data_IF_392918232520
#
_entry.id   IF_392918232520
#
_cell.length_a   1.000
_cell.length_b   1.000
_cell.length_c   1.000
_cell.angle_alpha   90.00
_cell.angle_beta   90.00
_cell.angle_gamma   90.00
#
_symmetry.space_group_name_H-M   'P 1'
#
loop_
_entity.id
_entity.type
_entity.pdbx_description
1 polymer ?
#
# COMPACT_ATOMS: atom_id res chain seq x y z
N UNK A 1 14.48 16.07 -19.49
CA UNK A 1 14.87 16.47 -17.93
C UNK A 1 12.85 16.26 -17.45
N UNK A 2 13.04 15.15 -16.88
CA UNK A 2 11.53 15.87 -15.90
C UNK A 2 11.15 16.14 -14.40
N UNK A 3 11.59 17.26 -14.79
CA UNK A 3 11.14 18.93 -13.63
C UNK A 3 10.10 17.71 -12.58
N UNK A 4 10.82 17.15 -11.06
CA UNK A 4 10.31 16.42 -10.14
C UNK A 4 9.34 17.00 -9.31
N UNK A 5 8.10 16.85 -9.39
CA UNK A 5 7.27 17.62 -8.55
C UNK A 5 8.36 17.71 -7.16
N UNK A 6 8.05 19.06 -6.39
CA UNK A 6 9.06 18.65 -5.09
C UNK A 6 8.00 18.41 -3.96
N UNK A 7 7.02 18.19 -4.24
CA UNK A 7 5.98 17.79 -3.20
C UNK A 7 6.34 17.11 -2.01
N UNK A 8 6.41 15.88 -2.24
CA UNK A 8 6.94 14.53 -1.78
C UNK A 8 8.34 14.27 -1.35
N UNK A 9 9.14 15.12 -2.46
CA UNK A 9 10.78 15.12 -2.11
C UNK A 9 11.43 16.26 -0.65
N UNK A 10 10.35 17.35 -0.82
CA UNK A 10 10.69 18.11 0.21
C UNK A 10 9.68 18.10 1.86
N UNK A 11 8.84 17.16 1.54
CA UNK A 11 7.94 16.17 3.16
C UNK A 11 9.39 15.98 3.88
N UNK A 12 8.92 16.47 5.45
CA UNK A 12 10.01 15.74 6.28
C UNK A 12 10.23 14.56 6.62
N UNK A 13 11.38 14.04 6.96
CA UNK A 13 11.48 12.94 7.09
C UNK A 13 11.12 12.31 8.34
N UNK A 14 10.33 11.13 9.03
CA UNK A 14 9.88 11.35 10.59
C UNK A 14 10.66 10.08 10.81
N UNK A 15 11.20 9.62 11.94
CA UNK A 15 12.53 8.77 12.21
C UNK A 15 11.93 8.15 13.25
N UNK A 16 10.78 8.15 14.29
CA UNK A 16 9.64 8.00 15.06
C UNK A 16 8.41 7.69 14.22
N UNK A 17 7.99 6.36 14.50
CA UNK A 17 7.03 5.68 14.63
C UNK A 17 5.97 6.31 14.94
N UNK A 18 5.99 6.20 16.53
CA UNK A 18 5.25 7.02 17.37
C UNK A 18 4.51 8.30 16.58
N UNK A 19 5.66 9.40 16.50
CA UNK A 19 5.35 10.56 15.35
C UNK A 19 3.96 10.83 14.69
N UNK A 20 3.89 9.41 13.90
CA UNK A 20 2.64 9.20 12.78
C UNK A 20 1.52 9.20 13.21
N UNK A 21 1.35 8.55 14.34
CA UNK A 21 0.47 8.65 15.65
C UNK A 21 -0.57 9.60 16.05
N UNK A 22 -0.07 10.65 15.60
CA UNK A 22 -0.35 12.11 16.26
C UNK A 22 -0.87 13.04 15.02
N UNK A 23 -0.92 11.88 14.00
CA UNK A 23 -1.50 12.43 12.29
C UNK A 23 -1.18 13.80 12.10
N UNK A 24 -0.07 14.98 12.80
CA UNK A 24 0.62 16.20 12.61
C UNK A 24 1.61 16.41 11.52
N UNK A 25 2.52 15.13 11.51
CA UNK A 25 3.37 14.89 10.11
C UNK A 25 2.54 14.84 8.65
N UNK A 26 1.35 14.19 8.46
CA UNK A 26 0.51 14.12 7.61
C UNK A 26 0.43 15.56 6.79
N UNK A 27 1.27 15.58 5.53
CA UNK A 27 0.81 17.00 4.14
C UNK A 27 -0.56 16.26 3.84
N UNK A 28 -1.53 17.32 3.32
CA UNK A 28 -2.32 16.93 2.52
C UNK A 28 -1.95 16.70 1.43
N UNK A 29 -2.36 15.92 0.10
CA UNK A 29 -1.57 16.13 -1.00
C UNK A 29 -2.58 17.11 -2.01
N UNK A 30 -1.21 17.93 -3.03
CA UNK A 30 -2.22 18.88 -3.69
C UNK A 30 -3.52 18.10 -4.21
N UNK A 31 -4.28 19.26 -4.31
CA UNK A 31 -6.10 19.10 -5.12
C UNK A 31 -5.65 18.20 -6.28
N UNK A 32 -4.87 18.61 -7.29
CA UNK A 32 -4.53 18.57 -8.53
C UNK A 32 -3.84 16.99 -8.74
N UNK A 33 -3.47 16.48 -7.71
CA UNK A 33 -2.78 14.78 -7.72
C UNK A 33 -3.68 14.18 -8.19
N UNK A 34 -3.41 12.60 -8.69
CA UNK A 34 -4.04 11.88 -8.64
C UNK A 34 -3.46 10.34 -8.03
N UNK A 35 -4.47 9.85 -7.02
CA UNK A 35 -4.62 8.70 -6.51
C UNK A 35 -4.32 7.36 -7.47
N UNK A 36 -3.59 6.76 -7.91
CA UNK A 36 -3.76 5.18 -8.52
C UNK A 36 -3.63 3.83 -7.19
N UNK A 37 -4.34 3.23 -7.58
CA UNK A 37 -4.58 1.39 -7.12
C UNK A 37 -4.67 0.63 -8.20
N UNK A 38 -3.99 0.04 -7.70
CA UNK A 38 -4.00 -1.48 -8.39
C UNK A 38 -4.39 -2.48 -7.42
N UNK A 39 -5.04 -3.90 -7.88
CA UNK A 39 -5.47 -5.24 -7.31
C UNK A 39 -5.14 -6.08 -7.85
N UNK A 40 -5.16 -7.31 -7.66
CA UNK A 40 -5.87 -9.15 -8.34
C UNK A 40 -6.69 -9.10 -7.58
N UNK A 41 -7.45 -9.63 -9.23
CA UNK A 41 -9.24 -10.16 -8.72
C UNK A 41 -8.40 -11.70 -8.18
N UNK A 42 -9.19 -11.77 -7.02
CA UNK A 42 -9.22 -13.60 -6.69
C UNK A 42 -7.76 -13.65 -6.05
N UNK A 43 -7.40 -12.75 -5.67
CA UNK A 43 -5.69 -13.17 -4.61
C UNK A 43 -5.96 -14.02 -4.35
N UNK A 44 -7.05 -13.87 -3.14
CA UNK A 44 -6.71 -15.09 -2.02
C UNK A 44 -6.94 -16.39 -2.46
N UNK A 45 -8.01 -16.61 -3.64
CA UNK A 45 -7.63 -18.06 -4.06
C UNK A 45 -6.49 -18.32 -4.80
N UNK A 46 -5.57 -17.56 -5.47
CA UNK A 46 -4.36 -17.71 -5.97
C UNK A 46 -3.50 -18.24 -4.96
N UNK A 47 -3.51 -17.70 -3.47
CA UNK A 47 -2.87 -17.97 -2.83
C UNK A 47 -2.58 -19.42 -2.30
N UNK A 48 -4.28 -19.50 -1.92
CA UNK A 48 -4.51 -20.78 -1.82
C UNK A 48 -4.29 -21.93 -2.52
N UNK A 49 -3.70 -21.56 -3.77
CA UNK A 49 -3.20 -22.47 -4.71
C UNK A 49 -1.69 -22.18 -4.76
N UNK A 50 -0.92 -21.54 -3.61
CA UNK A 50 0.33 -21.57 -3.59
C UNK A 50 1.10 -20.70 -4.64
N UNK A 51 0.28 -19.60 -5.27
CA UNK A 51 0.74 -18.85 -6.19
C UNK A 51 1.35 -17.50 -5.33
N UNK A 52 1.62 -17.60 -4.02
CA UNK A 52 1.97 -16.21 -3.28
C UNK A 52 3.48 -15.55 -4.01
N UNK A 53 4.37 -16.18 -4.45
CA UNK A 53 5.39 -15.44 -5.10
C UNK A 53 4.83 -14.46 -6.47
N UNK A 54 3.95 -15.42 -7.67
CA UNK A 54 3.09 -14.96 -8.19
C UNK A 54 2.67 -13.55 -8.08
N UNK A 55 1.56 -13.95 -7.03
CA UNK A 55 0.47 -12.81 -6.99
C UNK A 55 1.43 -11.47 -5.70
N UNK A 56 2.67 -12.03 -5.32
CA UNK A 56 3.45 -11.19 -4.43
C UNK A 56 4.41 -9.88 -5.49
N UNK A 57 4.86 -10.98 -6.37
CA UNK A 57 5.64 -10.38 -8.25
C UNK A 57 5.03 -9.35 -9.02
N UNK A 58 3.04 -9.39 -9.08
CA UNK A 58 2.22 -8.97 -9.60
C UNK A 58 2.06 -7.62 -9.25
N UNK A 59 1.79 -8.25 -7.79
CA UNK A 59 1.34 -6.57 -6.88
C UNK A 59 2.15 -5.64 -7.05
N UNK A 60 3.62 -5.74 -6.77
CA UNK A 60 5.15 -5.07 -7.11
C UNK A 60 4.74 -4.52 -8.61
N UNK A 61 4.98 -5.38 -9.33
CA UNK A 61 5.18 -4.70 -10.36
C UNK A 61 4.56 -3.35 -11.45
N UNK A 62 3.60 -3.01 -10.75
CA UNK A 62 2.55 -1.93 -10.57
C UNK A 62 3.76 -0.46 -10.33
N UNK A 63 4.84 -0.97 -9.03
CA UNK A 63 5.50 0.32 -8.42
C UNK A 63 7.14 0.46 -9.89
N UNK A 64 7.31 -1.23 -9.93
CA UNK A 64 8.57 -1.10 -10.80
C UNK A 64 8.29 -0.52 -12.45
N UNK A 65 6.79 -1.10 -12.44
CA UNK A 65 6.57 0.02 -14.44
C UNK A 65 6.37 1.21 -14.26
N UNK A 66 6.16 1.93 -13.11
CA UNK A 66 6.19 3.33 -12.54
C UNK A 66 7.37 3.91 -12.50
N UNK A 67 8.20 3.77 -11.45
CA UNK A 67 9.20 3.45 -11.24
C UNK A 67 10.32 4.20 -12.84
N UNK A 68 10.03 3.18 -13.36
CA UNK A 68 11.48 3.29 -14.93
C UNK A 68 10.85 4.12 -15.81
N UNK A 69 9.36 4.19 -15.94
CA UNK A 69 8.56 4.93 -16.60
C UNK A 69 8.44 6.58 -16.37
N UNK A 70 8.75 6.37 -15.50
CA UNK A 70 8.68 8.25 -14.05
C UNK A 70 10.46 8.43 -13.91
N UNK A 71 11.63 7.60 -14.54
CA UNK A 71 12.98 8.13 -14.72
C UNK A 71 13.02 8.18 -12.96
N UNK A 72 12.88 7.36 -12.44
CA UNK A 72 12.82 7.17 -10.95
C UNK A 72 12.59 8.60 -10.39
N UNK A 73 12.05 8.93 -10.66
CA UNK A 73 11.45 10.33 -10.07
C UNK A 73 10.98 9.90 -9.02
N UNK A 74 11.05 10.17 -7.82
CA UNK A 74 10.28 9.79 -6.51
C UNK A 74 8.72 10.27 -6.24
N UNK A 75 7.96 9.14 -5.97
CA UNK A 75 6.89 9.08 -5.67
C UNK A 75 6.42 8.30 -3.97
N UNK A 76 5.06 8.75 -3.99
CA UNK A 76 4.62 8.22 -2.40
C UNK A 76 3.98 6.93 -2.92
N UNK A 77 4.42 5.72 -2.47
CA UNK A 77 3.59 4.20 -2.82
C UNK A 77 3.71 3.42 -1.71
N UNK A 78 2.56 2.68 -1.50
CA UNK A 78 2.45 1.30 -0.62
C UNK A 78 1.96 0.11 -1.63
N UNK A 79 2.63 -1.03 -0.69
CA UNK A 79 2.76 -1.95 -1.67
C UNK A 79 1.98 -3.04 -0.36
N UNK A 80 0.72 -3.23 -0.99
CA UNK A 80 -0.21 -4.57 0.23
C UNK A 80 0.22 -5.79 -0.23
N UNK A 81 1.14 -6.12 -0.97
CA UNK A 81 1.15 -7.96 -1.36
C UNK A 81 0.51 -8.23 -2.20
N UNK A 82 -0.78 -8.12 -2.55
CA UNK A 82 -1.51 -8.19 -4.36
C UNK A 82 -2.03 -7.20 -4.93
N UNK A 83 -1.34 -5.86 -4.05
CA UNK A 83 -1.56 -4.59 -5.32
C UNK A 83 -0.90 -3.42 -4.38
N UNK A 84 -1.13 -2.31 -4.72
CA UNK A 84 0.03 -0.92 -4.78
C UNK A 84 -1.17 0.05 -5.08
N UNK A 85 -0.88 1.00 -3.70
CA UNK A 85 -1.46 2.21 -3.70
C UNK A 85 -0.20 3.40 -4.15
N UNK A 86 -0.65 4.48 -4.68
CA UNK A 86 0.33 5.67 -4.89
C UNK A 86 -0.29 6.62 -5.05
N UNK A 87 0.15 7.82 -5.27
CA UNK A 87 -0.25 9.02 -5.92
C UNK A 87 1.21 9.39 -6.86
N UNK A 88 0.70 10.45 -7.75
CA UNK A 88 1.31 11.27 -8.38
C UNK A 88 0.75 12.36 -8.75
N UNK A 89 1.65 13.65 -9.59
CA UNK A 89 1.28 14.93 -10.08
C UNK A 89 0.40 14.53 -11.15
N UNK A 90 -0.24 15.48 -11.69
CA UNK A 90 -0.90 15.69 -13.34
C UNK A 90 0.16 15.55 -14.37
N UNK A 91 1.12 16.59 -14.32
CA UNK A 91 2.03 16.12 -15.35
C UNK A 91 2.72 14.63 -15.48
N UNK A 92 2.49 13.37 -14.81
CA UNK A 92 2.80 12.30 -15.02
C UNK A 92 1.84 11.68 -15.17
N UNK A 93 0.44 12.16 -15.14
CA UNK A 93 -0.65 11.11 -15.06
C UNK A 93 -1.22 9.81 -16.32
N UNK A 94 -0.87 11.18 -17.80
CA UNK A 94 -0.80 10.27 -18.66
C UNK A 94 0.21 8.86 -19.10
N UNK A 95 1.17 8.93 -18.65
CA UNK A 95 2.11 8.41 -18.17
C UNK A 95 1.83 7.44 -17.17
N UNK A 96 1.44 7.24 -16.22
CA UNK A 96 1.02 6.84 -14.97
C UNK A 96 0.23 5.96 -15.93
N UNK A 97 -1.13 6.24 -16.56
CA UNK A 97 -1.99 5.60 -17.07
C UNK A 97 -2.18 4.62 -18.00
N UNK A 98 -1.11 4.92 -18.93
CA UNK A 98 -0.54 4.25 -20.04
C UNK A 98 0.21 3.26 -19.94
N UNK A 99 1.14 2.98 -18.38
CA UNK A 99 1.90 1.82 -17.71
C UNK A 99 0.48 1.37 -16.79
N UNK A 100 -0.20 1.72 -16.46
CA UNK A 100 -1.23 1.13 -15.93
C UNK A 100 -1.75 -0.27 -16.94
N UNK A 101 -2.31 0.62 -18.00
CA UNK A 101 -2.99 -0.09 -19.27
C UNK A 101 -2.39 -1.35 -19.24
N UNK A 102 -0.75 -0.95 -20.28
CA UNK A 102 0.07 -2.08 -20.40
C UNK A 102 0.44 -3.04 -19.81
N UNK A 103 0.11 -2.38 -18.05
CA UNK A 103 0.49 -3.75 -17.22
C UNK A 103 -0.61 -4.79 -17.13
N UNK A 104 -1.77 -3.90 -17.15
CA UNK A 104 -3.04 -4.87 -17.08
C UNK A 104 -2.84 -5.83 -18.50
N UNK A 105 -2.65 -5.52 -19.51
CA UNK A 105 -2.43 -6.41 -20.72
C UNK A 105 -1.10 -7.24 -20.31
N UNK A 106 -0.42 -7.18 -19.76
CA UNK A 106 0.53 -7.88 -19.66
C UNK A 106 0.39 -8.83 -18.67
N UNK A 107 0.21 -8.71 -17.11
CA UNK A 107 -0.57 -9.43 -16.85
C UNK A 107 -1.46 -10.57 -16.79
N UNK A 108 -2.52 -10.08 -17.60
CA UNK A 108 -3.57 -11.09 -18.37
C UNK A 108 -2.68 -12.05 -19.46
N UNK A 109 -1.96 -11.75 -20.28
CA UNK A 109 -1.11 -12.37 -20.91
C UNK A 109 -0.18 -13.44 -20.59
N UNK A 110 0.62 -12.97 -19.46
CA UNK A 110 1.56 -13.83 -19.21
C UNK A 110 1.44 -14.57 -18.00
N UNK A 111 0.61 -14.23 -17.05
CA UNK A 111 0.05 -14.89 -15.77
C UNK A 111 -1.49 -15.42 -15.81
N UNK A 112 -2.22 -14.97 -17.08
CA UNK A 112 -3.83 -15.09 -16.83
C UNK A 112 -4.08 -14.59 -15.58
N UNK A 113 -3.95 -13.42 -14.96
CA UNK A 113 -4.52 -13.03 -13.57
C UNK A 113 -5.34 -12.13 -14.34
N UNK A 114 -6.02 -11.65 -13.89
CA UNK A 114 -7.14 -10.01 -13.96
C UNK A 114 -6.13 -9.37 -12.92
N UNK A 115 -5.78 -8.13 -13.57
CA UNK A 115 -5.42 -6.62 -12.54
C UNK A 115 -6.17 -5.89 -12.90
N UNK A 116 -6.66 -5.19 -11.94
CA UNK A 116 -7.50 -3.79 -11.49
C UNK A 116 -6.40 -2.48 -11.78
N UNK A 117 -6.97 -1.74 -12.13
CA UNK A 117 -6.14 -0.37 -12.07
C UNK A 117 -7.33 0.66 -12.20
N UNK A 118 -6.89 1.70 -11.58
CA UNK A 118 -7.33 3.15 -11.24
C UNK A 118 -6.93 4.08 -11.04
N UNK A 119 -7.39 4.97 -11.35
CA UNK A 119 -5.93 6.40 -10.99
C UNK A 119 -7.40 8.15 -11.07
N UNK A 120 -7.32 8.07 -10.20
CA UNK A 120 -8.27 9.18 -9.70
C UNK A 120 -7.92 10.50 -8.90
N UNK A 121 -8.31 11.69 -9.30
CA UNK A 121 -7.75 12.92 -9.34
C UNK A 121 -8.54 13.08 -7.41
N UNK A 122 -7.26 13.52 -6.83
CA UNK A 122 -7.67 13.81 -5.49
C UNK A 122 -8.66 14.66 -5.20
N UNK A 123 -9.18 15.67 -5.95
CA UNK A 123 -10.21 16.54 -5.78
C UNK A 123 -11.58 15.50 -5.82
N UNK A 124 -11.25 14.60 -6.50
CA UNK A 124 -12.33 13.89 -6.84
C UNK A 124 -12.88 12.87 -5.37
N UNK A 125 -11.33 12.37 -4.40
CA UNK A 125 -11.77 11.88 -3.29
C UNK A 125 -11.92 12.72 -2.11
N UNK A 126 -11.42 14.17 -2.37
CA UNK A 126 -12.40 15.16 -1.46
C UNK A 126 -13.86 15.03 -1.43
N UNK A 127 -14.09 15.11 -2.63
CA UNK A 127 -16.04 15.59 -3.14
C UNK A 127 -16.47 14.37 -2.54
N UNK A 128 -15.99 13.35 -2.18
CA UNK A 128 -16.74 12.16 -1.85
C UNK A 128 -16.66 11.95 0.00
N UNK A 129 -15.80 13.18 0.64
CA UNK A 129 -16.04 13.18 1.81
C UNK A 129 -14.49 12.63 2.70
N UNK A 130 -13.60 12.25 1.95
CA UNK A 130 -12.63 11.74 1.82
C UNK A 130 -11.13 12.79 2.08
N UNK A 131 -10.04 11.98 2.49
CA UNK A 131 -8.89 12.94 1.94
C UNK A 131 -7.69 11.94 1.74
N UNK A 132 -6.26 12.38 1.66
CA UNK A 132 -5.33 11.48 1.03
C UNK A 132 -4.43 12.54 1.44
N UNK A 133 -3.73 12.05 2.46
CA UNK A 133 -2.44 13.00 3.49
C UNK A 133 -1.41 11.83 3.11
N UNK A 134 -0.08 12.36 3.44
CA UNK A 134 1.14 11.72 3.26
C UNK A 134 2.29 11.63 4.22
N UNK A 135 2.91 10.99 5.03
CA UNK A 135 4.08 11.27 5.67
C UNK A 135 5.31 10.61 5.02
N UNK A 136 6.35 10.80 5.27
CA UNK A 136 7.59 10.21 4.85
C UNK A 136 8.24 9.88 5.98
N UNK A 137 8.41 8.36 5.84
CA UNK A 137 8.53 7.50 7.44
C UNK A 137 10.21 6.68 7.26
N UNK A 138 11.06 7.86 7.69
CA UNK A 138 12.55 7.06 7.68
C UNK A 138 12.67 5.89 8.71
N UNK A 139 12.98 4.70 8.07
CA UNK A 139 12.44 3.60 8.77
C UNK A 139 14.77 3.12 9.29
N UNK A 140 15.03 4.04 8.03
CA UNK A 140 16.99 3.94 8.66
C UNK A 140 17.38 5.40 7.67
N UNK A 141 18.40 5.07 7.55
CA UNK A 141 18.99 6.60 6.63
C UNK A 141 19.10 6.55 5.67
N UNK A 142 18.62 5.04 4.61
CA UNK A 142 18.68 4.86 3.45
C UNK A 142 17.34 4.29 2.77
N UNK A 143 16.24 4.31 3.61
CA UNK A 143 15.36 3.68 3.59
C UNK A 143 14.35 4.23 4.27
N UNK A 144 13.00 4.77 3.62
CA UNK A 144 12.03 5.70 3.94
C UNK A 144 10.55 4.68 3.26
N UNK A 145 9.29 5.13 3.74
CA UNK A 145 7.99 4.65 3.08
C UNK A 145 7.06 5.94 3.21
N UNK A 146 6.51 5.88 1.95
CA UNK A 146 5.17 6.58 2.02
C UNK A 146 4.05 6.03 3.27
N UNK A 147 3.41 6.68 4.74
CA UNK A 147 2.64 6.81 5.06
C UNK A 147 1.24 7.61 4.52
N UNK A 148 0.26 6.37 4.76
CA UNK A 148 -0.87 7.48 3.96
C UNK A 148 -2.00 7.19 4.86
N UNK A 149 -2.95 8.26 5.25
CA UNK A 149 -4.09 8.76 6.23
C UNK A 149 -5.26 9.50 5.01
N UNK A 150 -6.34 9.65 5.92
CA UNK A 150 -7.63 9.90 5.46
C UNK A 150 -8.31 9.40 4.52
N UNK A 151 -8.90 8.13 4.79
CA UNK A 151 -9.31 7.18 4.26
C UNK A 151 -9.37 7.07 2.62
N UNK A 152 -8.98 8.48 1.92
CA UNK A 152 -8.86 8.25 0.50
C UNK A 152 -8.76 6.91 0.02
N UNK A 153 -7.38 6.91 0.23
CA UNK A 153 -6.66 5.03 -0.56
C UNK A 153 -7.77 3.96 -0.68
N UNK A 154 -8.56 3.68 0.76
CA UNK A 154 -9.33 2.71 0.98
C UNK A 154 -10.86 3.11 -0.18
N UNK A 155 -11.67 4.49 -0.07
CA UNK A 155 -12.24 4.64 -0.71
C UNK A 155 -11.90 4.61 -2.52
N UNK A 156 -10.85 5.00 -3.09
CA UNK A 156 -10.50 4.47 -4.53
C UNK A 156 -10.29 3.32 -4.37
N UNK A 157 -9.75 2.12 -3.73
CA UNK A 157 -9.97 0.91 -4.04
C UNK A 157 -11.17 0.08 -3.93
N UNK A 158 -12.39 0.62 -2.91
CA UNK A 158 -13.70 0.39 -3.08
C UNK A 158 -14.24 0.72 -4.43
N UNK A 159 -14.15 1.88 -4.95
CA UNK A 159 -14.50 2.30 -6.32
C UNK A 159 -13.95 1.92 -7.00
N UNK A 160 -12.78 1.57 -7.34
CA UNK A 160 -12.26 0.78 -8.63
C UNK A 160 -12.80 -0.50 -8.19
N UNK A 161 -13.01 -1.52 -6.93
CA UNK A 161 -13.64 -3.17 -7.10
C UNK A 161 -14.87 -2.87 -7.27
N UNK A 162 -15.57 -1.53 -7.46
CA UNK A 162 -16.82 -1.41 -7.82
C UNK A 162 -16.71 -1.01 -9.54
N UNK A 163 -15.97 -1.28 -10.32
CA UNK A 163 -15.76 -1.16 -11.44
C UNK A 163 -15.84 0.47 -12.29
N UNK A 164 -15.33 1.16 -11.01
CA UNK A 164 -15.46 3.10 -11.02
C UNK A 164 -13.91 3.10 -11.47
N UNK A 165 -13.62 4.34 -12.42
CA UNK A 165 -12.13 4.90 -12.75
C UNK A 165 -11.58 3.90 -13.44
N UNK A 166 -11.83 2.83 -14.04
CA UNK A 166 -11.29 1.93 -14.41
C UNK A 166 -10.19 2.43 -15.96
N UNK A 167 -8.84 1.63 -15.83
CA UNK A 167 -8.66 1.51 -16.76
C UNK A 167 -8.07 0.66 -17.48
N UNK A 168 -8.50 0.93 -18.90
CA UNK A 168 -8.70 -0.50 -19.43
C UNK A 168 -7.36 -0.95 -20.30
N UNK A 169 -7.35 -2.07 -20.08
CA UNK A 169 -6.21 -2.51 -20.62
C UNK A 169 -5.57 -2.33 -21.93
N UNK A 170 -4.31 -2.05 -22.06
CA UNK A 170 -3.46 -1.69 -23.35
C UNK A 170 -4.25 -2.71 -24.72
N UNK A 171 -4.33 -1.84 -25.72
CA UNK A 171 -4.22 -2.60 -27.24
C UNK A 171 -3.55 -1.77 -28.28
N UNK A 172 -2.68 -2.17 -28.88
CA UNK A 172 -1.71 -3.61 -29.04
C UNK A 172 -1.43 -4.07 -27.48
N UNK A 173 -1.01 -4.55 -27.21
CA UNK A 173 -0.05 -5.61 -26.23
C UNK A 173 1.80 -5.07 -26.09
N UNK A 174 1.82 -4.18 -24.98
CA UNK A 174 3.27 -3.58 -24.61
C UNK A 174 3.86 -4.06 -23.34
N UNK A 175 4.43 -4.95 -23.22
CA UNK A 175 5.49 -4.94 -21.95
C UNK A 175 5.59 -3.80 -21.07
N UNK A 176 5.48 -3.67 -20.13
CA UNK A 176 5.69 -2.83 -19.39
C UNK A 176 7.44 -2.49 -19.19
N UNK A 177 8.22 -1.86 -19.17
CA UNK A 177 10.33 -2.18 -18.43
C UNK A 177 9.60 -1.97 -17.06
N UNK A 178 9.62 -3.71 -16.64
CA UNK A 178 10.04 -4.19 -15.27
C UNK A 178 11.24 -4.47 -14.59
N UNK A 179 12.60 -3.66 -15.53
CA UNK A 179 13.58 -3.63 -14.78
C UNK A 179 13.99 -3.35 -13.26
N UNK A 180 14.61 -4.20 -12.88
CA UNK A 180 14.83 -4.21 -11.26
C UNK A 180 13.96 -5.12 -10.27
N UNK A 181 12.79 -5.73 -10.92
CA UNK A 181 11.26 -6.50 -9.94
C UNK A 181 12.04 -7.44 -10.07
N UNK A 182 12.14 -7.71 -8.75
CA UNK A 182 12.82 -9.08 -8.45
C UNK A 182 12.14 -10.02 -7.01
N UNK A 183 11.88 -10.82 -6.80
CA UNK A 183 11.15 -11.65 -5.80
C UNK A 183 12.16 -12.22 -4.75
N UNK A 184 12.75 -12.01 -3.89
CA UNK A 184 13.76 -12.66 -3.02
C UNK A 184 13.08 -13.20 -1.75
N UNK A 185 11.55 -13.14 -2.25
CA UNK A 185 11.30 -13.80 -0.04
C UNK A 185 11.50 -15.72 -0.91
N UNK A 186 12.26 -16.15 0.18
CA UNK A 186 12.19 -17.74 0.94
C UNK A 186 11.16 -17.93 2.09
N UNK A 187 10.82 -18.77 2.09
CA UNK A 187 10.14 -19.63 3.39
C UNK A 187 10.96 -19.78 4.43
N UNK A 188 10.45 -19.07 5.39
CA UNK A 188 11.49 -19.32 6.67
C UNK A 188 10.58 -20.41 7.72
N UNK A 189 11.13 -21.17 8.02
CA UNK A 189 10.72 -21.94 9.08
C UNK A 189 10.37 -21.34 10.82
N UNK A 190 8.92 -21.73 10.87
CA UNK A 190 8.92 -20.84 12.29
C UNK A 190 9.96 -21.49 13.63
N UNK A 191 10.35 -21.07 13.95
CA UNK A 191 11.88 -21.42 15.24
C UNK A 191 11.08 -22.07 16.12
N UNK A 192 9.24 -21.70 16.69
CA UNK A 192 9.09 -22.01 17.63
C UNK A 192 7.44 -23.65 17.28
N UNK A 193 7.60 -23.46 15.51
CA UNK A 193 6.63 -24.43 15.37
C UNK A 193 5.16 -23.38 14.76
N UNK A 194 4.84 -21.98 15.36
CA UNK A 194 3.86 -21.55 15.08
C UNK A 194 4.47 -19.91 14.80
N UNK A 195 3.59 -19.28 13.68
CA UNK A 195 3.92 -17.64 13.55
C UNK A 195 2.45 -16.93 14.01
N UNK A 196 2.74 -16.18 14.69
CA UNK A 196 1.10 -15.42 15.50
C UNK A 196 1.01 -14.05 14.55
N UNK A 197 -0.08 -13.87 13.95
CA UNK A 197 0.19 -12.73 13.12
C UNK A 197 -1.48 -11.78 13.93
N UNK A 198 -1.30 -10.46 14.02
CA UNK A 198 -2.45 -9.99 14.81
C UNK A 198 -2.68 -8.80 14.19
N UNK A 199 -4.01 -8.52 13.49
CA UNK A 199 -4.03 -7.29 12.58
C UNK A 199 -5.78 -6.78 13.52
N UNK A 200 -5.08 -5.26 13.83
CA UNK A 200 -6.64 -4.32 14.35
C UNK A 200 -6.86 -3.80 13.19
N UNK A 201 -8.25 -3.58 12.81
CA UNK A 201 -8.71 -3.31 12.26
C UNK A 201 -10.19 -2.10 12.38
N UNK A 202 -9.88 -0.63 12.43
CA UNK A 202 -10.20 -0.09 13.52
C UNK A 202 -10.38 0.52 15.10
N UNK A 203 -10.14 1.82 15.20
CA UNK A 203 -9.64 2.16 16.50
C UNK A 203 -11.03 1.55 17.70
N UNK A 204 -12.53 1.79 16.89
CA UNK A 204 -13.54 1.80 17.80
C UNK A 204 -13.88 0.38 18.25
N UNK A 205 -13.79 -0.72 17.23
CA UNK A 205 -13.95 -1.68 17.71
C UNK A 205 -13.01 -2.63 18.40
N UNK A 206 -11.52 -1.79 18.80
CA UNK A 206 -10.68 -2.31 19.94
C UNK A 206 -10.95 -2.29 20.95
N UNK A 207 -11.77 -0.75 21.27
CA UNK A 207 -12.37 0.00 22.50
C UNK A 207 -13.32 -0.51 22.78
N UNK A 208 -14.57 -1.56 22.47
CA UNK A 208 -15.24 -1.74 22.51
C UNK A 208 -15.67 -3.54 22.95
N UNK A 209 -14.27 -3.41 22.42
CA UNK A 209 -14.42 -5.05 22.72
C UNK A 209 -13.60 -5.70 24.40
N UNK A 210 -14.13 -6.48 25.17
CA UNK A 210 -13.66 -6.54 26.49
C UNK A 210 -12.35 -7.16 26.75
N UNK A 211 -11.59 -7.99 25.81
CA UNK A 211 -9.95 -8.14 25.97
C UNK A 211 -9.24 -7.09 25.62
N UNK A 212 -9.73 -5.81 25.42
CA UNK A 212 -8.81 -4.60 24.89
C UNK A 212 -9.31 -3.46 25.66
N UNK A 213 -10.25 -3.40 26.64
CA UNK A 213 -10.97 -2.93 27.53
C UNK A 213 -9.42 -2.36 28.86
N UNK A 214 -9.25 -1.20 28.27
CA UNK A 214 -7.78 -0.77 29.32
C UNK A 214 -6.58 0.01 28.03
N UNK A 215 -6.30 -0.64 27.17
CA UNK A 215 -5.87 -0.56 26.43
C UNK A 215 -5.88 0.41 25.22
N UNK A 216 -5.34 1.50 25.63
CA UNK A 216 -5.10 3.10 24.90
C UNK A 216 -4.49 2.85 23.58
N UNK A 217 -4.74 3.19 22.32
CA UNK A 217 -4.16 3.66 21.08
C UNK A 217 -2.51 4.01 20.93
N UNK A 218 -2.64 5.02 22.09
CA UNK A 218 -1.07 5.07 21.90
C UNK A 218 -0.33 4.13 23.32
N UNK A 219 -0.90 2.99 23.63
CA UNK A 219 -0.08 2.62 24.45
C UNK A 219 0.28 1.26 23.40
N UNK A 220 1.47 1.83 23.10
CA UNK A 220 2.71 0.72 21.55
C UNK A 220 2.73 -0.75 21.80
N UNK A 221 2.44 -1.69 21.27
CA UNK A 221 3.24 -2.77 20.79
C UNK A 221 4.55 -2.11 20.43
N UNK A 222 5.50 -1.95 20.98
CA UNK A 222 6.85 -1.89 19.87
C UNK A 222 7.12 -3.56 19.84
N UNK A 223 8.14 -4.33 19.02
CA UNK A 223 8.33 -5.02 18.68
C UNK A 223 9.23 -5.72 19.32
N UNK A 224 9.79 -5.00 20.45
CA UNK A 224 10.97 -5.70 21.35
C UNK A 224 9.90 -6.13 22.88
N UNK A 225 9.00 -5.31 22.72
CA UNK A 225 8.16 -5.64 23.97
C UNK A 225 6.77 -6.48 23.61
N UNK A 226 6.78 -6.60 22.74
CA UNK A 226 4.99 -7.82 21.53
C UNK A 226 5.34 -9.09 22.33
N UNK A 227 6.51 -9.31 23.00
CA UNK A 227 6.71 -11.00 23.55
C UNK A 227 6.38 -11.32 25.14
N UNK A 228 6.39 -9.79 25.71
CA UNK A 228 6.21 -9.72 27.01
C UNK A 228 4.31 -9.34 27.10
N UNK A 229 4.10 -8.56 26.24
CA UNK A 229 2.70 -8.26 26.16
C UNK A 229 2.12 -9.67 26.04
N UNK A 230 2.34 -10.21 24.39
CA UNK A 230 1.63 -11.37 23.97
C UNK A 230 1.33 -12.50 25.23
N UNK A 231 3.04 -12.96 25.94
CA UNK A 231 2.46 -13.72 27.21
C UNK A 231 1.69 -13.24 28.31
N UNK A 232 1.13 -11.59 28.32
CA UNK A 232 0.20 -10.98 29.75
C UNK A 232 -1.04 -11.48 28.92
N UNK A 233 -1.05 -11.40 27.98
CA UNK A 233 -2.31 -11.40 27.48
C UNK A 233 -3.13 -13.07 26.66
N UNK A 234 -2.27 -13.85 27.24
CA UNK A 234 -2.11 -14.88 26.63
C UNK A 234 -2.22 -16.40 27.79
N UNK A 235 -1.45 -15.60 28.80
CA UNK A 235 -1.57 -16.09 30.15
C UNK A 235 -2.75 -15.89 31.46
N UNK A 236 -3.27 -14.83 31.08
CA UNK A 236 -4.25 -14.80 31.75
C UNK A 236 -5.43 -14.89 31.35
N UNK A 237 -5.88 -15.56 30.23
CA UNK A 237 -6.95 -15.97 29.34
C UNK A 237 -7.04 -17.49 29.61
N UNK A 238 -5.98 -18.14 29.85
CA UNK A 238 -5.27 -19.89 29.98
C UNK A 238 -5.81 -20.65 31.31
N UNK A 239 -5.67 -19.59 32.36
CA UNK A 239 -6.28 -19.72 33.23
C UNK A 239 -7.19 -19.35 34.28
N UNK A 240 -8.56 -18.95 33.47
CA UNK A 240 -9.87 -18.99 33.83
C UNK A 240 -10.76 -19.72 32.79
#
# INVERSE_FOLDING_TARGET
MTDADPFYDRLPKVQSFDALTGGACFAPLPADWLVGCCDIVDSTGLLAQGAYKTVNMVGASAIAALMNALDHAPFPFVFGGDGTSFAVPPRVADVARQELARLRAWVQQEFDITLRAALVPVAEVRAAGFDVRVARYAASEHLDYAMFDGGGLAWVETEMKAGRFDIPAADPIEAPDLTGLSCRWNSTPAVNGQILSLLFFAADLIQQHPLFAGFSLTQRISFQDSQAALHTLIGNHLDS
#
